data_IF_202078102680
#
_entry.id   IF_202078102680
#
_cell.length_a   1.000
_cell.length_b   1.000
_cell.length_c   1.000
_cell.angle_alpha   90.00
_cell.angle_beta   90.00
_cell.angle_gamma   90.00
#
_symmetry.space_group_name_H-M   'P 1'
#
loop_
_entity.id
_entity.type
_entity.pdbx_description
1 polymer ?
#
# COMPACT_ATOMS: atom_id res chain seq x y z
N UNK A 1 29.81 0.51 10.96
CA UNK A 1 28.65 1.63 10.39
C UNK A 1 26.67 0.88 9.79
N UNK A 2 25.90 1.53 11.18
CA UNK A 2 24.63 0.96 11.22
C UNK A 2 23.52 2.21 10.66
N UNK A 3 22.34 1.58 9.96
CA UNK A 3 21.46 2.47 9.92
C UNK A 3 20.28 2.05 10.86
N UNK A 4 19.66 2.96 11.52
CA UNK A 4 18.74 3.02 12.55
C UNK A 4 17.49 2.89 11.94
N UNK A 5 16.63 2.01 12.19
CA UNK A 5 15.22 2.10 10.98
C UNK A 5 13.80 1.82 11.82
N UNK A 6 13.12 2.42 11.06
CA UNK A 6 11.65 2.77 11.75
C UNK A 6 10.74 3.07 11.43
N UNK A 7 9.24 2.11 11.85
CA UNK A 7 8.22 2.04 11.14
C UNK A 7 7.13 1.71 12.32
N UNK A 8 6.31 2.77 12.59
CA UNK A 8 5.09 2.55 13.42
C UNK A 8 4.81 1.00 13.76
N UNK A 9 4.36 0.34 12.87
CA UNK A 9 3.32 -0.29 12.35
C UNK A 9 3.49 -2.14 11.79
N UNK A 10 4.66 -2.12 11.23
CA UNK A 10 5.25 -3.04 10.33
C UNK A 10 4.06 -3.22 9.25
N UNK A 11 4.74 -3.99 8.16
CA UNK A 11 4.16 -4.40 7.53
C UNK A 11 5.16 -4.80 6.18
N UNK A 12 4.59 -5.41 4.91
CA UNK A 12 5.34 -6.32 4.17
C UNK A 12 6.12 -5.38 3.67
N UNK A 13 6.38 -4.10 3.60
CA UNK A 13 7.29 -3.18 3.07
C UNK A 13 8.16 -2.82 4.07
N UNK A 14 7.61 -2.20 5.15
CA UNK A 14 8.92 -2.11 6.18
C UNK A 14 9.24 -3.15 7.14
N UNK A 15 9.06 -4.37 6.49
CA UNK A 15 9.71 -5.59 7.38
C UNK A 15 10.52 -6.01 6.05
N UNK A 16 10.79 -5.91 4.97
CA UNK A 16 11.82 -5.89 3.67
C UNK A 16 12.44 -5.06 3.65
N UNK A 17 12.49 -3.71 3.84
CA UNK A 17 13.42 -2.81 4.75
C UNK A 17 14.34 -3.06 5.14
N UNK A 18 13.79 -3.28 6.79
CA UNK A 18 13.97 -3.59 7.60
C UNK A 18 15.21 -4.79 7.35
N UNK A 19 14.95 -5.70 6.71
CA UNK A 19 15.62 -7.13 6.67
C UNK A 19 16.48 -6.77 5.48
N UNK A 20 16.70 -5.97 4.54
CA UNK A 20 17.66 -5.23 4.04
C UNK A 20 19.01 -4.87 4.36
N UNK A 21 18.67 -3.94 6.09
CA UNK A 21 19.68 -3.56 6.36
C UNK A 21 20.05 -4.81 7.54
N UNK A 22 19.49 -5.57 7.67
CA UNK A 22 19.66 -6.74 8.71
C UNK A 22 20.99 -8.13 7.94
N UNK A 23 20.18 -7.95 7.07
CA UNK A 23 21.11 -8.95 5.90
C UNK A 23 22.46 -8.57 5.31
N UNK A 24 22.41 -7.13 5.49
CA UNK A 24 23.52 -6.30 5.42
C UNK A 24 24.48 -6.20 6.16
N UNK A 25 23.98 -6.77 7.66
CA UNK A 25 24.78 -6.82 9.14
C UNK A 25 24.76 -4.87 9.21
N UNK A 26 23.95 -4.29 8.60
CA UNK A 26 24.30 -2.86 9.13
C UNK A 26 22.83 -2.28 9.89
N UNK A 27 21.90 -3.38 10.19
CA UNK A 27 20.77 -2.74 10.94
C UNK A 27 21.33 -2.43 12.34
N UNK A 28 21.23 -1.49 13.31
CA UNK A 28 21.44 -0.69 14.46
C UNK A 28 20.29 -1.37 15.35
N UNK A 29 19.09 -1.02 15.03
CA UNK A 29 17.66 -1.09 15.75
C UNK A 29 16.62 -1.30 14.65
N UNK A 30 15.43 -2.23 14.58
CA UNK A 30 13.61 -1.92 14.24
C UNK A 30 13.20 -1.03 14.99
N UNK A 31 13.08 -0.25 14.93
CA UNK A 31 12.39 0.69 15.91
C UNK A 31 10.45 0.28 15.66
N UNK A 32 9.63 -0.10 16.28
CA UNK A 32 8.61 -0.33 15.65
C UNK A 32 7.52 -0.72 17.07
N UNK A 33 5.83 -0.27 16.72
CA UNK A 33 5.37 -0.50 17.80
C UNK A 33 4.93 -1.72 18.71
N UNK A 34 4.85 -3.03 18.07
CA UNK A 34 4.87 -4.11 18.81
C UNK A 34 5.02 -5.16 18.08
N UNK A 35 5.74 -6.03 17.77
CA UNK A 35 5.38 -7.24 17.30
C UNK A 35 5.96 -8.43 17.74
N UNK A 36 4.51 -9.21 18.74
CA UNK A 36 4.22 -9.93 18.97
C UNK A 36 5.56 -11.46 19.48
N UNK A 37 6.11 -12.29 20.05
CA UNK A 37 6.07 -13.80 20.23
C UNK A 37 5.29 -14.67 19.67
N UNK A 38 5.87 -15.62 19.13
CA UNK A 38 4.78 -16.61 19.08
C UNK A 38 3.92 -16.77 20.43
N UNK A 39 4.82 -17.17 21.39
CA UNK A 39 3.99 -17.52 22.55
C UNK A 39 2.97 -16.35 23.01
N UNK A 40 3.55 -15.29 22.97
CA UNK A 40 2.51 -14.28 22.95
C UNK A 40 1.20 -14.51 22.10
N UNK A 41 1.29 -14.94 21.00
CA UNK A 41 0.02 -15.03 20.07
C UNK A 41 -0.63 -16.32 20.77
N UNK A 42 0.16 -17.10 21.04
CA UNK A 42 -0.99 -18.44 21.64
C UNK A 42 -1.64 -18.61 22.35
N UNK A 43 -1.12 -17.39 23.38
CA UNK A 43 -1.98 -16.69 24.71
C UNK A 43 -3.08 -16.10 24.49
N UNK A 44 -2.96 -14.92 23.48
CA UNK A 44 -3.68 -14.47 23.07
C UNK A 44 -5.15 -15.14 22.73
N UNK A 45 -4.25 -16.16 22.02
CA UNK A 45 -5.13 -17.00 21.10
C UNK A 45 -6.53 -18.07 22.06
N UNK A 46 -6.03 -18.10 23.39
CA UNK A 46 -6.34 -18.89 24.25
C UNK A 46 -7.82 -18.44 24.69
N UNK A 47 -7.74 -16.99 25.02
CA UNK A 47 -8.46 -16.09 25.40
C UNK A 47 -9.70 -15.21 24.10
N UNK A 48 -10.75 -16.30 24.85
CA UNK A 48 -11.70 -15.74 23.53
C UNK A 48 -11.80 -13.82 22.73
N UNK A 49 -11.72 -13.08 24.15
CA UNK A 49 -12.05 -11.74 23.42
C UNK A 49 -10.94 -11.03 22.87
N UNK A 50 -9.65 -11.73 23.33
CA UNK A 50 -8.66 -11.30 22.81
C UNK A 50 -8.03 -11.89 21.14
N UNK A 51 -9.27 -13.13 20.38
CA UNK A 51 -8.29 -13.87 19.43
C UNK A 51 -8.31 -12.67 18.11
N UNK A 52 -9.46 -11.83 18.10
CA UNK A 52 -9.30 -11.11 17.20
C UNK A 52 -8.03 -9.91 16.99
N UNK A 53 -7.79 -9.73 17.95
CA UNK A 53 -6.14 -8.93 18.39
C UNK A 53 -5.31 -10.21 17.96
N UNK A 54 -4.95 -10.90 18.48
CA UNK A 54 -4.39 -12.02 18.23
C UNK A 54 -3.82 -12.05 16.60
N UNK A 55 -4.95 -12.55 15.53
CA UNK A 55 -5.24 -12.41 14.24
C UNK A 55 -4.73 -11.32 13.96
N UNK A 56 -4.57 -9.83 14.55
CA UNK A 56 -4.06 -8.76 13.36
C UNK A 56 -2.66 -8.70 13.91
N UNK A 57 -1.93 -9.38 15.17
CA UNK A 57 -0.90 -9.29 15.62
C UNK A 57 -0.16 -10.53 14.39
N UNK A 58 -0.51 -11.52 14.26
CA UNK A 58 0.27 -12.51 13.52
C UNK A 58 0.51 -11.71 11.74
N UNK A 59 -0.13 -10.73 11.44
CA UNK A 59 0.32 -9.87 10.55
C UNK A 59 1.33 -9.37 10.36
N UNK A 60 1.55 -8.68 11.81
CA UNK A 60 2.87 -7.98 11.88
C UNK A 60 4.21 -8.90 11.92
N UNK A 61 3.92 -10.16 12.26
CA UNK A 61 5.25 -10.99 12.49
C UNK A 61 5.70 -11.33 11.25
N UNK A 62 6.99 -11.20 11.21
CA UNK A 62 7.79 -11.58 10.15
C UNK A 62 9.09 -12.19 10.56
N UNK A 63 8.98 -13.63 9.79
CA UNK A 63 10.05 -14.63 10.70
C UNK A 63 11.61 -14.36 10.16
N UNK A 64 11.71 -14.24 9.42
CA UNK A 64 12.95 -13.42 8.84
C UNK A 64 13.74 -12.09 9.72
N UNK A 65 12.85 -12.00 10.39
CA UNK A 65 13.36 -10.74 11.53
C UNK A 65 13.37 -11.06 12.75
N UNK A 66 13.23 -12.75 13.03
CA UNK A 66 13.16 -13.39 14.48
C UNK A 66 14.29 -12.90 15.19
N UNK A 67 15.88 -12.39 14.41
CA UNK A 67 17.05 -12.08 15.04
C UNK A 67 17.11 -10.93 15.16
N UNK A 68 16.85 -10.24 14.54
CA UNK A 68 17.25 -8.58 14.09
C UNK A 68 16.57 -7.80 15.78
N UNK A 69 17.73 -7.05 15.96
CA UNK A 69 17.57 -5.98 17.26
C UNK A 69 16.64 -5.72 17.12
N UNK A 70 15.39 -5.33 18.06
CA UNK A 70 14.46 -4.23 18.15
C UNK A 70 13.85 -3.47 19.26
N UNK A 71 13.39 -2.08 18.87
CA UNK A 71 13.28 -1.35 19.89
C UNK A 71 11.70 -1.56 19.63
N UNK A 72 10.53 -1.28 21.15
CA UNK A 72 9.48 -2.07 20.79
C UNK A 72 8.80 -0.84 21.62
N UNK A 73 7.56 -0.39 21.35
CA UNK A 73 6.57 0.65 22.21
C UNK A 73 5.07 -0.01 22.47
N UNK A 74 5.80 -1.40 23.36
CA UNK A 74 4.56 -2.23 23.54
C UNK A 74 3.54 -2.00 24.66
N UNK A 75 3.76 -1.10 25.43
CA UNK A 75 2.33 -0.01 26.51
C UNK A 75 1.65 0.95 24.97
N UNK A 76 2.25 1.49 24.60
CA UNK A 76 1.61 2.33 23.75
C UNK A 76 0.54 1.88 22.97
N UNK A 77 0.91 0.52 21.92
CA UNK A 77 0.16 -0.20 20.88
C UNK A 77 -0.79 -0.87 22.11
N UNK A 78 -0.61 -1.24 23.15
CA UNK A 78 -1.53 -1.59 24.13
C UNK A 78 -2.93 -1.21 23.75
N UNK A 79 -2.43 0.06 24.38
CA UNK A 79 -3.71 1.30 24.94
C UNK A 79 -4.50 1.72 23.81
N UNK A 80 -3.75 1.62 22.63
CA UNK A 80 -4.39 1.84 21.45
C UNK A 80 -5.48 0.95 21.24
N UNK A 81 -5.03 -0.01 21.06
CA UNK A 81 -5.83 -1.46 20.65
C UNK A 81 -7.00 -1.67 21.90
N UNK A 82 -6.61 -1.18 23.00
CA UNK A 82 -7.71 -0.92 24.61
C UNK A 82 -8.73 0.41 23.98
N UNK A 83 -8.31 1.01 23.30
CA UNK A 83 -9.32 2.47 23.20
C UNK A 83 -10.39 1.90 22.13
N UNK A 84 -8.99 1.41 21.09
CA UNK A 84 -10.00 0.76 20.07
C UNK A 84 -11.40 -0.10 19.96
N UNK A 85 -10.95 -0.98 21.09
CA UNK A 85 -12.27 -2.04 21.34
C UNK A 85 -12.91 -1.48 22.00
N UNK A 86 -12.68 -0.75 23.17
CA UNK A 86 -13.27 0.62 23.49
C UNK A 86 -14.33 1.31 22.93
N UNK A 87 -14.01 1.40 21.10
CA UNK A 87 -14.80 2.00 20.38
C UNK A 87 -14.17 3.61 20.32
N UNK A 88 -13.66 3.69 21.33
CA UNK A 88 -12.79 5.45 21.67
C UNK A 88 -11.40 5.44 20.66
N UNK A 89 -11.52 4.51 19.63
CA UNK A 89 -10.37 4.82 18.88
C UNK A 89 -10.22 5.95 17.52
N UNK A 90 -9.48 6.91 17.83
CA UNK A 90 -9.16 8.05 16.78
C UNK A 90 -8.08 8.01 15.84
N UNK A 91 -7.96 8.78 15.21
CA UNK A 91 -6.82 8.83 14.42
C UNK A 91 -5.50 9.73 15.04
N UNK A 92 -5.91 10.48 16.45
CA UNK A 92 -4.82 11.01 17.93
C UNK A 92 -4.14 9.76 17.75
N UNK A 93 -4.83 8.47 18.31
CA UNK A 93 -3.97 7.43 18.83
C UNK A 93 -2.90 6.58 17.92
N UNK A 94 -3.00 6.99 16.49
CA UNK A 94 -1.77 6.58 15.72
C UNK A 94 -0.70 7.54 15.24
N UNK A 95 -1.05 8.46 15.90
CA UNK A 95 -0.08 9.87 15.56
C UNK A 95 0.45 9.76 17.00
N UNK A 96 0.12 9.25 17.97
CA UNK A 96 0.50 8.87 19.03
C UNK A 96 1.67 7.76 18.99
N UNK A 97 1.49 7.09 18.30
CA UNK A 97 2.54 5.78 17.82
C UNK A 97 3.55 6.73 16.88
N UNK A 98 3.87 7.59 16.11
CA UNK A 98 4.25 8.61 15.14
C UNK A 98 5.03 9.05 16.23
N UNK A 99 4.28 9.65 17.00
CA UNK A 99 5.30 10.82 18.11
C UNK A 99 6.39 10.11 19.05
N UNK A 100 5.71 8.93 19.59
CA UNK A 100 6.48 7.68 20.29
C UNK A 100 7.67 7.08 19.43
N UNK A 101 7.50 6.59 18.45
CA UNK A 101 8.56 6.35 17.17
C UNK A 101 9.72 7.41 17.11
N UNK A 102 9.65 8.65 17.15
CA UNK A 102 9.81 9.94 16.25
C UNK A 102 11.10 9.94 17.93
N UNK A 103 10.03 10.17 19.03
CA UNK A 103 11.00 10.49 20.08
C UNK A 103 12.13 9.08 20.54
N UNK A 104 11.74 8.12 20.38
CA UNK A 104 12.53 6.75 20.41
C UNK A 104 13.56 7.00 19.54
N UNK A 105 13.34 6.70 18.28
CA UNK A 105 14.92 6.90 17.08
C UNK A 105 15.26 8.40 17.28
N UNK A 106 14.89 9.40 17.98
CA UNK A 106 15.80 10.62 17.98
C UNK A 106 16.83 10.34 18.87
N UNK A 107 16.14 9.84 20.21
CA UNK A 107 17.51 9.35 21.03
C UNK A 107 18.42 8.02 20.68
N UNK A 108 17.88 7.07 20.13
CA UNK A 108 18.84 6.11 19.68
C UNK A 108 19.60 7.04 18.62
N UNK A 109 19.52 7.44 17.54
CA UNK A 109 20.74 7.92 16.78
C UNK A 109 21.85 8.78 16.95
N UNK A 110 21.86 9.07 18.32
CA UNK A 110 22.90 10.04 19.30
C UNK A 110 23.99 8.37 18.92
N UNK A 111 23.63 7.23 19.13
CA UNK A 111 24.61 6.10 19.48
C UNK A 111 25.63 6.18 18.56
N UNK A 112 26.92 6.40 18.15
CA UNK A 112 28.41 6.41 18.15
C UNK A 112 27.81 5.53 16.27
N UNK A 113 27.98 4.29 16.76
CA UNK A 113 27.45 3.12 15.58
C UNK A 113 26.61 3.58 14.18
N UNK A 114 25.27 4.51 14.31
CA UNK A 114 24.52 5.04 13.44
C UNK A 114 25.25 6.03 12.62
N UNK A 115 25.06 6.21 11.29
CA UNK A 115 25.42 6.55 10.52
C UNK A 115 24.22 7.04 9.56
N UNK A 116 22.93 6.64 9.57
CA UNK A 116 21.62 6.86 8.68
C UNK A 116 20.30 6.60 9.51
N UNK A 117 19.17 7.01 9.30
CA UNK A 117 18.18 7.08 10.00
C UNK A 117 17.57 6.71 8.69
N UNK A 118 16.65 5.59 9.34
CA UNK A 118 15.82 5.12 7.71
C UNK A 118 14.31 5.03 8.53
N UNK A 119 13.53 6.30 7.95
CA UNK A 119 12.07 5.99 8.54
C UNK A 119 11.04 6.11 6.97
N UNK A 120 9.86 6.80 7.60
CA UNK A 120 8.20 6.75 6.62
C UNK A 120 7.99 8.09 7.26
N UNK A 121 6.95 8.74 5.92
CA UNK A 121 6.28 10.22 6.19
C UNK A 121 5.41 10.03 7.18
N UNK A 122 5.21 10.68 7.81
CA UNK A 122 4.48 11.27 9.28
C UNK A 122 5.64 10.61 10.11
N UNK A 123 6.18 10.03 10.25
CA UNK A 123 6.90 9.94 11.52
C UNK A 123 8.57 9.88 11.19
N UNK A 124 9.10 10.90 11.01
CA UNK A 124 10.66 11.10 10.56
C UNK A 124 11.10 12.45 10.96
N UNK A 125 9.97 13.38 11.37
CA UNK A 125 10.70 14.72 11.56
C UNK A 125 11.82 14.93 12.37
N UNK A 126 11.55 14.43 14.10
CA UNK A 126 12.26 14.88 14.97
C UNK A 126 13.63 13.95 14.99
N UNK A 127 14.15 12.68 14.63
CA UNK A 127 15.09 11.93 14.19
C UNK A 127 15.69 12.23 13.39
N UNK A 128 15.17 13.22 12.06
CA UNK A 128 15.85 13.60 10.65
C UNK A 128 16.58 14.87 11.29
N UNK A 129 15.36 15.98 11.80
CA UNK A 129 16.64 17.09 12.67
C UNK A 129 17.87 16.61 13.31
N UNK A 130 17.25 15.61 14.38
CA UNK A 130 18.78 15.24 15.28
C UNK A 130 19.87 14.63 14.43
N UNK A 131 19.60 13.86 13.54
CA UNK A 131 20.48 12.89 12.53
C UNK A 131 21.63 14.25 11.73
N UNK A 132 20.60 14.98 11.19
CA UNK A 132 21.39 16.76 10.54
C UNK A 132 22.46 16.95 11.30
N UNK A 133 21.88 17.09 12.70
CA UNK A 133 22.86 18.05 13.96
C UNK A 133 23.74 17.17 14.37
N UNK A 134 24.19 15.95 13.74
CA UNK A 134 24.89 15.12 14.64
C UNK A 134 25.92 14.64 12.85
N UNK A 135 25.40 15.34 11.64
CA UNK A 135 25.91 14.94 10.36
C UNK A 135 26.03 13.65 9.86
N UNK A 136 24.69 12.81 9.71
CA UNK A 136 24.51 11.48 9.53
C UNK A 136 23.03 11.72 8.68
N UNK A 137 23.38 10.62 7.72
CA UNK A 137 22.14 10.69 6.85
C UNK A 137 21.04 10.30 7.11
N UNK A 138 20.00 11.42 6.18
CA UNK A 138 18.06 11.08 6.34
C UNK A 138 17.74 10.42 5.17
N UNK A 139 17.07 9.28 5.61
CA UNK A 139 16.81 8.50 4.29
C UNK A 139 15.09 8.11 4.53
N UNK A 140 14.53 8.39 3.75
CA UNK A 140 13.22 8.96 3.53
C UNK A 140 12.45 7.76 2.90
N UNK A 141 11.45 6.79 2.96
CA UNK A 141 10.87 6.01 2.38
C UNK A 141 9.43 6.29 1.83
N UNK A 142 8.90 6.89 0.85
CA UNK A 142 7.42 7.03 0.33
C UNK A 142 6.64 6.43 -0.13
N UNK A 143 5.77 5.41 0.83
CA UNK A 143 5.33 4.49 0.28
C UNK A 143 3.69 4.75 -0.54
N UNK A 144 3.72 5.90 -0.81
CA UNK A 144 2.63 6.63 -1.28
C UNK A 144 3.12 8.29 -2.42
N UNK A 145 2.58 8.52 -2.95
CA UNK A 145 2.53 9.96 -3.90
C UNK A 145 2.96 10.86 -2.66
N UNK A 146 3.77 11.85 -3.28
CA UNK A 146 3.95 13.43 -2.37
C UNK A 146 2.70 13.89 -1.83
N UNK A 147 2.01 14.16 -0.70
CA UNK A 147 1.28 14.69 -0.40
C UNK A 147 0.15 15.50 -0.56
N UNK A 148 1.06 16.82 -1.29
CA UNK A 148 1.16 18.17 -1.60
C UNK A 148 0.55 17.93 -3.63
N UNK A 149 1.13 16.67 -3.82
CA UNK A 149 0.12 16.08 -4.78
C UNK A 149 -1.06 15.71 -5.28
N UNK A 150 -1.50 15.30 -4.13
CA UNK A 150 -2.21 14.78 -3.62
C UNK A 150 -3.43 15.34 -3.15
N UNK A 151 -2.91 16.61 -2.20
CA UNK A 151 -3.94 17.64 -2.31
C UNK A 151 -4.88 18.41 -3.00
N UNK A 152 -4.16 18.38 -4.25
CA UNK A 152 -4.72 19.15 -5.94
C UNK A 152 -5.54 18.26 -6.39
N UNK A 153 -4.94 17.10 -6.22
CA UNK A 153 -6.05 15.60 -6.46
C UNK A 153 -7.31 15.77 -5.74
N UNK A 154 -7.00 15.63 -4.69
CA UNK A 154 -8.33 15.63 -3.39
C UNK A 154 -9.42 16.54 -3.76
N UNK A 155 -8.95 18.09 -3.76
CA UNK A 155 -9.77 19.03 -4.19
C UNK A 155 -10.79 18.90 -5.36
N UNK A 156 -9.78 18.34 -6.73
CA UNK A 156 -10.33 18.51 -7.15
C UNK A 156 -11.24 17.26 -7.53
N UNK A 157 -11.32 16.36 -7.11
CA UNK A 157 -12.06 15.04 -6.83
C UNK A 157 -13.73 15.12 -6.16
N UNK A 158 -13.42 16.02 -5.15
CA UNK A 158 -14.42 16.46 -4.03
C UNK A 158 -15.28 17.15 -4.79
N UNK A 159 -14.69 17.83 -6.03
CA UNK A 159 -16.02 18.92 -6.63
C UNK A 159 -16.16 18.37 -7.75
N UNK A 160 -15.45 17.48 -8.06
CA UNK A 160 -16.05 16.59 -9.42
C UNK A 160 -17.20 15.48 -8.79
N UNK A 161 -17.06 14.97 -7.98
CA UNK A 161 -18.01 14.11 -7.23
C UNK A 161 -18.56 14.13 -5.83
N UNK A 162 -19.19 15.54 -6.04
CA UNK A 162 -19.76 15.72 -4.68
C UNK A 162 -20.97 14.64 -4.28
N UNK A 163 -21.66 14.11 -5.15
CA UNK A 163 -22.93 13.64 -4.65
C UNK A 163 -22.23 12.09 -4.28
N UNK A 164 -20.84 11.60 -4.62
CA UNK A 164 -20.33 10.48 -3.81
C UNK A 164 -19.74 10.95 -2.10
N UNK A 165 -19.47 11.99 -2.02
CA UNK A 165 -19.06 11.97 -0.28
C UNK A 165 -20.25 11.27 0.38
N UNK A 166 -19.58 11.13 1.87
CA UNK A 166 -20.31 10.71 2.78
C UNK A 166 -21.67 11.54 3.85
N UNK A 167 -21.84 12.22 3.88
CA UNK A 167 -22.54 12.48 5.12
C UNK A 167 -21.55 13.34 5.94
N UNK A 168 -21.28 14.42 5.54
CA UNK A 168 -20.37 15.28 6.47
C UNK A 168 -19.06 15.50 5.49
N UNK A 169 -19.00 15.39 4.04
CA UNK A 169 -17.68 15.26 3.39
C UNK A 169 -16.68 14.37 3.49
N UNK A 170 -15.84 14.25 2.73
CA UNK A 170 -14.44 13.87 3.12
C UNK A 170 -14.27 13.96 4.14
N UNK A 171 -13.41 13.12 5.16
CA UNK A 171 -12.94 13.19 6.52
C UNK A 171 -11.67 14.18 6.59
N UNK A 172 -12.43 15.29 7.11
CA UNK A 172 -11.34 16.25 7.43
C UNK A 172 -10.55 15.70 8.27
N UNK A 173 -9.17 15.20 7.71
CA UNK A 173 -7.76 14.79 8.62
C UNK A 173 -6.98 16.01 9.59
N UNK A 174 -8.19 16.35 10.50
CA UNK A 174 -7.83 17.20 11.69
C UNK A 174 -5.99 17.00 12.22
N UNK A 175 -5.60 16.32 11.66
CA UNK A 175 -4.27 15.43 11.78
C UNK A 175 -3.00 15.07 11.28
N UNK A 176 -3.53 15.75 9.63
CA UNK A 176 -2.84 15.93 8.69
C UNK A 176 -1.84 17.18 9.08
N UNK A 177 -0.82 16.74 9.32
CA UNK A 177 0.76 17.60 9.49
C UNK A 177 1.31 17.91 8.24
N UNK A 178 0.70 18.88 7.30
CA UNK A 178 1.32 19.27 6.03
C UNK A 178 2.52 19.84 5.94
N UNK A 179 3.00 20.76 6.86
CA UNK A 179 4.53 21.71 7.77
C UNK A 179 5.42 20.28 7.79
N UNK A 180 5.29 19.27 8.74
CA UNK A 180 5.84 18.30 9.15
C UNK A 180 6.36 17.64 7.64
N UNK A 181 5.37 16.89 6.76
CA UNK A 181 5.93 16.09 5.60
C UNK A 181 6.92 16.67 4.74
N UNK A 182 6.36 18.23 4.92
CA UNK A 182 7.79 19.47 4.01
C UNK A 182 9.11 19.39 4.78
N UNK A 183 8.86 19.15 5.71
CA UNK A 183 10.41 19.28 6.63
C UNK A 183 11.07 18.00 6.83
N UNK A 184 9.71 17.06 6.75
CA UNK A 184 10.60 15.62 6.38
C UNK A 184 11.01 15.76 5.16
N UNK A 185 10.81 15.89 4.39
CA UNK A 185 11.09 15.90 2.63
C UNK A 185 13.05 16.79 2.22
N UNK A 186 12.55 18.40 2.91
CA UNK A 186 13.58 18.98 2.99
C UNK A 186 14.60 18.19 3.61
N UNK A 187 14.56 17.50 4.86
CA UNK A 187 15.95 17.33 5.46
C UNK A 187 16.40 15.60 4.78
N UNK A 188 15.91 15.19 4.13
CA UNK A 188 15.68 14.13 3.52
C UNK A 188 16.94 13.77 2.93
N UNK A 189 18.44 12.82 2.63
CA UNK A 189 19.24 13.07 1.45
C UNK A 189 19.03 12.34 0.64
N UNK A 190 17.90 10.69 0.32
CA UNK A 190 17.61 10.08 0.17
C UNK A 190 16.24 9.78 0.41
N UNK A 191 15.37 9.78 -0.89
CA UNK A 191 14.40 9.27 -0.67
C UNK A 191 13.91 8.22 -1.88
N UNK A 192 13.23 6.98 -0.98
CA UNK A 192 12.57 5.87 -1.98
C UNK A 192 11.65 5.83 -2.20
N UNK A 193 11.11 5.67 -3.53
CA UNK A 193 9.95 5.86 -4.26
C UNK A 193 9.58 4.43 -4.77
N UNK A 194 8.60 3.59 -4.60
CA UNK A 194 8.36 2.29 -5.05
C UNK A 194 7.89 2.26 -6.53
N UNK A 195 7.22 3.58 -7.11
CA UNK A 195 7.00 3.19 -8.55
C UNK A 195 7.56 4.84 -8.98
N UNK A 196 7.24 4.97 -10.23
CA UNK A 196 7.85 5.81 -11.65
C UNK A 196 6.56 7.02 -10.66
N UNK A 197 5.49 6.77 -10.78
CA UNK A 197 4.65 7.88 -10.22
C UNK A 197 4.78 8.50 -9.05
N UNK A 198 5.57 7.74 -7.80
CA UNK A 198 5.86 8.43 -6.64
C UNK A 198 6.81 9.15 -6.93
N UNK A 199 7.81 8.92 -8.23
CA UNK A 199 8.73 9.64 -8.46
C UNK A 199 8.64 11.09 -8.94
N UNK A 200 7.70 10.87 -9.81
CA UNK A 200 7.20 12.12 -10.24
C UNK A 200 6.42 13.07 -9.75
N UNK A 201 5.76 12.44 -8.44
CA UNK A 201 4.77 13.71 -7.67
C UNK A 201 6.11 14.40 -6.88
N UNK A 202 7.14 13.36 -6.32
CA UNK A 202 8.00 14.17 -5.21
C UNK A 202 8.86 15.20 -6.12
N UNK A 203 9.00 14.63 -7.40
CA UNK A 203 10.08 15.41 -8.47
C UNK A 203 9.45 17.04 -8.70
N UNK A 204 7.92 16.97 -9.06
CA UNK A 204 7.48 18.47 -9.29
C UNK A 204 7.26 19.12 -8.47
N UNK A 205 7.62 18.98 -7.10
CA UNK A 205 7.66 19.85 -5.95
C UNK A 205 9.26 19.77 -5.49
N UNK A 206 10.27 18.76 -5.66
CA UNK A 206 11.31 19.05 -5.39
C UNK A 206 12.19 18.18 -6.29
N UNK A 207 12.47 19.15 -7.70
CA UNK A 207 13.20 18.25 -8.49
C UNK A 207 14.47 17.72 -8.17
N UNK A 208 15.84 18.59 -7.79
CA UNK A 208 16.85 18.42 -7.09
C UNK A 208 16.85 17.02 -6.15
N UNK A 209 15.84 16.46 -5.34
CA UNK A 209 15.92 15.57 -4.50
C UNK A 209 16.65 14.14 -4.98
N UNK A 210 17.33 13.58 -4.55
CA UNK A 210 17.97 12.69 -4.81
C UNK A 210 17.02 11.07 -4.55
N UNK A 211 16.44 10.49 -5.48
CA UNK A 211 15.76 9.53 -5.54
C UNK A 211 15.90 8.36 -5.99
N UNK A 212 15.71 7.21 -4.96
CA UNK A 212 15.90 5.83 -5.76
C UNK A 212 15.07 4.82 -5.70
N UNK A 213 14.49 4.46 -6.89
CA UNK A 213 13.54 3.71 -7.26
C UNK A 213 13.48 2.53 -6.30
N UNK A 214 12.21 1.87 -5.49
CA UNK A 214 13.14 0.58 -4.75
C UNK A 214 11.26 -0.17 -5.44
N UNK A 215 11.27 -0.90 -6.40
CA UNK A 215 9.64 -1.34 -6.23
C UNK A 215 9.36 -2.68 -5.56
N UNK A 216 8.31 -2.66 -5.37
CA UNK A 216 7.48 -3.71 -4.14
C UNK A 216 7.88 -4.86 -4.68
N UNK A 217 8.14 -6.05 -3.70
CA UNK A 217 7.22 -7.50 -4.11
C UNK A 217 6.52 -8.06 -4.01
N UNK A 218 6.33 -8.98 -3.94
CA UNK A 218 4.84 -9.91 -4.08
C UNK A 218 5.34 -11.15 -3.57
N UNK A 219 4.24 -12.07 -2.24
CA UNK A 219 4.61 -13.21 -2.25
C UNK A 219 3.73 -14.03 -3.18
N UNK A 220 4.95 -14.75 -3.66
CA UNK A 220 4.52 -15.87 -5.10
C UNK A 220 4.69 -16.94 -4.72
N UNK A 221 4.48 -17.57 -3.41
CA UNK A 221 4.23 -18.52 -3.23
C UNK A 221 2.66 -18.93 -2.42
N UNK A 222 2.59 -17.39 -2.24
CA UNK A 222 0.97 -17.33 -1.37
C UNK A 222 -0.14 -17.13 -2.13
N UNK A 223 0.54 -16.20 -3.06
CA UNK A 223 -0.23 -15.63 -4.19
C UNK A 223 -0.16 -16.46 -5.76
N UNK A 224 -0.59 -17.08 -5.89
CA UNK A 224 -0.60 -18.27 -6.85
C UNK A 224 -1.48 -18.41 -7.77
N UNK A 225 -1.81 -19.12 -9.15
CA UNK A 225 -2.78 -18.92 -9.99
C UNK A 225 -3.81 -20.56 -9.44
N UNK A 226 -4.93 -20.21 -9.50
CA UNK A 226 -5.99 -21.37 -9.18
C UNK A 226 -6.15 -22.23 -10.58
N UNK A 227 -7.05 -23.22 -10.43
CA UNK A 227 -7.99 -23.86 -11.38
C UNK A 227 -8.45 -22.84 -11.80
N UNK A 228 -8.87 -21.99 -12.91
CA UNK A 228 -9.85 -21.31 -13.64
C UNK A 228 -10.72 -22.40 -14.10
N UNK A 229 -12.40 -21.68 -13.43
CA UNK A 229 -13.31 -22.54 -14.18
C UNK A 229 -13.30 -22.46 -15.86
N UNK A 230 -12.72 -22.58 -16.36
CA UNK A 230 -12.60 -22.39 -17.88
C UNK A 230 -14.22 -22.83 -18.57
N UNK A 231 -15.10 -22.89 -17.69
CA UNK A 231 -16.53 -22.92 -18.91
C UNK A 231 -17.94 -22.36 -18.04
N UNK A 232 -17.40 -21.05 -17.99
CA UNK A 232 -18.29 -19.83 -17.31
C UNK A 232 -18.14 -19.30 -18.72
N UNK A 233 -19.59 -18.66 -19.21
CA UNK A 233 -19.44 -17.79 -20.41
C UNK A 233 -19.98 -16.59 -19.70
N UNK A 234 -19.26 -15.90 -18.76
CA UNK A 234 -19.54 -15.01 -17.56
C UNK A 234 -18.25 -14.46 -17.16
N UNK A 235 -18.00 -13.03 -18.12
CA UNK A 235 -16.77 -12.67 -17.55
C UNK A 235 -16.57 -11.72 -16.09
N UNK A 236 -15.71 -12.27 -15.57
CA UNK A 236 -15.95 -11.48 -14.02
C UNK A 236 -14.75 -10.48 -13.94
N UNK A 237 -15.03 -9.26 -13.43
CA UNK A 237 -13.99 -8.30 -13.49
C UNK A 237 -13.74 -8.36 -11.26
N UNK A 238 -12.82 -8.11 -11.41
CA UNK A 238 -12.43 -7.63 -9.74
C UNK A 238 -11.95 -6.42 -9.35
N UNK A 239 -12.18 -5.93 -8.14
CA UNK A 239 -11.60 -4.48 -7.87
C UNK A 239 -11.12 -4.63 -6.28
N UNK A 240 -9.98 -4.86 -5.63
CA UNK A 240 -9.53 -5.06 -4.78
C UNK A 240 -9.44 -3.60 -3.53
N UNK A 241 -9.54 -3.06 -2.82
CA UNK A 241 -8.94 -1.97 -2.07
C UNK A 241 -10.01 -0.81 -1.05
N UNK A 242 -9.68 0.00 -0.84
CA UNK A 242 -10.95 0.83 -0.12
C UNK A 242 -11.85 1.52 -1.31
N UNK A 243 -12.99 1.38 -1.09
CA UNK A 243 -13.97 2.48 -2.30
C UNK A 243 -14.18 3.46 -1.67
N UNK A 244 -13.39 4.51 -2.09
CA UNK A 244 -12.93 5.66 -1.92
C UNK A 244 -12.95 6.37 -3.46
N UNK A 245 -12.91 7.82 -3.43
CA UNK A 245 -12.82 8.32 -4.33
C UNK A 245 -11.31 8.21 -5.06
N UNK A 246 -10.35 8.78 -4.55
CA UNK A 246 -9.00 8.33 -4.50
C UNK A 246 -8.59 6.97 -5.70
N UNK A 247 -9.39 5.88 -4.79
CA UNK A 247 -9.26 4.29 -5.91
C UNK A 247 -10.20 4.71 -7.10
N UNK A 248 -10.46 6.01 -7.81
CA UNK A 248 -11.45 5.87 -8.76
C UNK A 248 -12.54 5.27 -8.93
N UNK A 249 -13.30 4.87 -7.70
CA UNK A 249 -14.41 3.42 -7.81
C UNK A 249 -15.39 4.73 -8.48
N UNK A 250 -15.70 5.89 -8.85
CA UNK A 250 -17.04 6.54 -9.93
C UNK A 250 -16.71 6.25 -10.70
N UNK A 251 -15.50 6.47 -11.26
CA UNK A 251 -15.20 6.28 -12.69
C UNK A 251 -15.11 4.84 -13.40
N UNK A 252 -14.91 4.02 -12.44
CA UNK A 252 -15.24 2.52 -12.90
C UNK A 252 -16.79 2.22 -12.97
N UNK A 253 -17.56 2.94 -12.13
CA UNK A 253 -18.81 2.21 -12.36
C UNK A 253 -19.56 3.05 -12.88
N UNK A 254 -19.33 4.10 -13.11
CA UNK A 254 -19.61 5.34 -14.95
C UNK A 254 -19.24 4.09 -15.87
N UNK A 255 -17.92 3.67 -15.54
CA UNK A 255 -17.54 3.25 -16.91
C UNK A 255 -17.77 1.50 -17.22
N UNK A 256 -18.70 1.24 -16.25
CA UNK A 256 -19.22 -0.14 -15.78
C UNK A 256 -20.56 -0.52 -16.30
N UNK A 257 -21.45 0.90 -16.01
CA UNK A 257 -22.83 1.60 -16.96
C UNK A 257 -22.84 1.59 -18.01
N UNK A 258 -21.70 2.34 -19.09
CA UNK A 258 -21.58 2.56 -20.13
C UNK A 258 -21.21 1.95 -21.02
N UNK A 259 -20.22 0.97 -20.36
CA UNK A 259 -20.17 -0.25 -21.12
C UNK A 259 -20.71 -1.47 -21.56
N UNK A 260 -22.18 -1.27 -20.93
CA UNK A 260 -23.55 -2.20 -21.06
C UNK A 260 -23.27 -3.39 -20.77
N UNK A 261 -22.07 -4.15 -20.76
CA UNK A 261 -21.49 -5.84 -20.58
C UNK A 261 -23.37 -6.71 -20.24
N UNK A 262 -23.38 -7.42 -21.52
CA UNK A 262 -24.63 -8.42 -20.99
C UNK A 262 -24.25 -9.93 -20.20
N UNK A 263 -22.92 -10.02 -20.49
CA UNK A 263 -22.59 -11.30 -19.77
C UNK A 263 -21.34 -11.21 -18.98
N UNK A 264 -21.55 -10.10 -18.35
CA UNK A 264 -20.16 -9.87 -17.03
C UNK A 264 -20.49 -9.52 -15.37
N UNK A 265 -19.58 -9.15 -14.61
CA UNK A 265 -19.92 -8.99 -13.23
C UNK A 265 -18.70 -8.46 -12.71
N UNK A 266 -18.91 -7.25 -12.19
CA UNK A 266 -17.74 -6.78 -11.64
C UNK A 266 -18.09 -6.82 -9.77
N UNK A 267 -16.83 -7.10 -9.02
CA UNK A 267 -17.18 -7.40 -7.89
C UNK A 267 -16.20 -6.44 -6.99
N UNK A 268 -16.51 -5.60 -6.31
CA UNK A 268 -15.96 -4.45 -5.36
C UNK A 268 -15.41 -5.32 -4.55
N UNK A 269 -14.34 -5.35 -4.02
CA UNK A 269 -13.94 -6.33 -2.13
C UNK A 269 -13.22 -5.11 -1.27
N UNK A 270 -13.62 -4.77 -0.39
CA UNK A 270 -12.95 -3.94 0.57
C UNK A 270 -13.84 -3.12 1.36
N UNK A 271 -13.39 -2.17 2.33
CA UNK A 271 -14.58 -1.45 3.15
C UNK A 271 -14.58 0.10 2.25
N UNK A 272 -15.94 -0.03 2.27
CA UNK A 272 -16.65 1.45 2.11
C UNK A 272 -16.57 2.89 2.98
N UNK A 273 -15.78 3.75 1.77
CA UNK A 273 -15.62 5.22 2.55
C UNK A 273 -16.23 6.42 1.42
N UNK A 274 -17.67 5.93 0.13
CA UNK A 274 -18.83 6.37 -0.35
C UNK A 274 -19.82 6.70 0.56
N UNK A 275 -20.57 7.60 -0.47
CA UNK A 275 -22.17 7.59 0.25
C UNK A 275 -22.68 6.25 0.25
N UNK A 276 -23.56 5.95 1.11
CA UNK A 276 -24.05 4.92 1.66
C UNK A 276 -25.11 4.81 0.37
N UNK A 277 -25.84 5.62 -0.18
CA UNK A 277 -26.97 5.81 -1.26
C UNK A 277 -26.42 5.14 -2.62
N UNK A 278 -24.78 5.48 -2.57
CA UNK A 278 -23.89 4.49 -4.16
C UNK A 278 -23.92 3.42 -3.44
N UNK A 279 -23.90 2.80 -2.38
CA UNK A 279 -23.70 1.23 -2.54
C UNK A 279 -25.15 0.26 -2.39
N UNK A 280 -26.05 1.33 -1.92
CA UNK A 280 -27.57 0.45 -1.97
C UNK A 280 -28.24 0.66 -3.91
N UNK A 281 -27.61 1.43 -4.39
CA UNK A 281 -27.88 1.92 -5.99
C UNK A 281 -26.73 1.04 -7.10
N UNK A 282 -26.33 0.62 -6.58
CA UNK A 282 -24.90 0.13 -7.79
C UNK A 282 -25.39 -0.36 -8.75
N UNK A 283 -24.99 -0.26 -10.00
CA UNK A 283 -25.37 -0.91 -11.65
C UNK A 283 -25.47 -2.26 -11.49
N UNK A 284 -26.11 -2.83 -12.60
CA UNK A 284 -26.32 -4.06 -12.84
C UNK A 284 -25.29 -4.95 -13.15
N UNK A 285 -25.16 -5.84 -11.96
CA UNK A 285 -24.06 -6.86 -12.44
C UNK A 285 -22.79 -6.61 -11.27
N UNK A 286 -22.45 -5.33 -10.79
CA UNK A 286 -21.76 -4.85 -9.70
C UNK A 286 -22.16 -5.71 -8.62
N UNK A 287 -21.10 -6.15 -7.72
CA UNK A 287 -21.54 -6.88 -5.62
C UNK A 287 -20.38 -6.22 -5.14
N UNK A 288 -20.79 -5.67 -4.05
CA UNK A 288 -19.82 -5.21 -2.68
C UNK A 288 -19.55 -6.69 -2.08
N UNK A 289 -18.14 -6.75 -1.91
CA UNK A 289 -18.14 -8.02 -0.47
C UNK A 289 -17.00 -6.83 0.38
N UNK A 290 -17.41 -6.76 1.86
CA UNK A 290 -16.51 -5.85 3.07
C UNK A 290 -14.98 -6.41 2.71
N UNK A 291 -14.07 -6.40 3.64
CA UNK A 291 -12.66 -6.14 3.68
C UNK A 291 -12.63 -7.67 3.78
N UNK A 292 -12.06 -8.47 2.90
CA UNK A 292 -11.53 -10.06 3.19
C UNK A 292 -9.94 -10.27 3.92
N UNK A 293 -10.36 -11.29 4.51
CA UNK A 293 -8.92 -11.98 4.77
C UNK A 293 -7.67 -12.11 3.36
N UNK A 294 -6.28 -12.21 3.26
CA UNK A 294 -5.90 -12.27 2.38
C UNK A 294 -6.17 -13.74 1.76
N UNK A 295 -5.98 -14.70 2.26
CA UNK A 295 -6.33 -16.14 1.84
C UNK A 295 -7.53 -16.06 1.21
N UNK A 296 -8.85 -15.47 1.40
CA UNK A 296 -10.35 -15.48 1.19
C UNK A 296 -9.70 -14.15 -0.34
N UNK A 297 -9.17 -13.02 -0.36
CA UNK A 297 -9.38 -12.18 -1.07
C UNK A 297 -8.16 -13.16 -2.59
N UNK A 298 -7.41 -14.09 -2.01
CA UNK A 298 -6.45 -15.22 -3.20
C UNK A 298 -7.46 -15.80 -3.58
N UNK A 299 -8.75 -16.20 -2.80
CA UNK A 299 -10.07 -17.15 -3.75
C UNK A 299 -10.26 -16.44 -4.93
N UNK A 300 -10.72 -15.17 -4.50
CA UNK A 300 -11.59 -13.99 -5.03
C UNK A 300 -10.44 -13.76 -6.27
N UNK A 301 -9.66 -13.73 -6.26
CA UNK A 301 -8.63 -13.11 -7.61
C UNK A 301 -8.53 -14.57 -8.77
N UNK A 302 -8.49 -15.97 -8.06
CA UNK A 302 -8.46 -17.13 -8.57
C UNK A 302 -9.54 -17.29 -9.57
N UNK A 303 -11.05 -16.93 -8.63
CA UNK A 303 -12.31 -16.87 -9.62
C UNK A 303 -12.69 -16.02 -10.67
N UNK A 304 -12.20 -14.86 -10.55
CA UNK A 304 -11.99 -13.48 -11.16
C UNK A 304 -11.31 -14.07 -12.88
N UNK A 305 -11.55 -13.42 -13.63
CA UNK A 305 -10.85 -13.12 -14.91
C UNK A 305 -10.02 -12.10 -15.35
N UNK A 306 -10.25 -10.61 -15.05
CA UNK A 306 -9.80 -9.44 -14.99
C UNK A 306 -9.52 -8.98 -13.96
N UNK A 307 -8.64 -7.80 -13.62
CA UNK A 307 -8.31 -6.95 -12.38
C UNK A 307 -8.27 -5.80 -12.79
N UNK A 308 -9.24 -4.17 -11.85
CA UNK A 308 -9.58 -3.43 -12.51
C UNK A 308 -8.62 -2.36 -11.55
N UNK A 309 -7.96 -1.75 -11.27
CA UNK A 309 -7.43 -0.79 -10.81
C UNK A 309 -7.51 0.73 -11.02
N UNK A 310 -8.54 1.51 -10.94
CA UNK A 310 -8.74 3.07 -11.75
C UNK A 310 -7.83 3.74 -10.79
N UNK A 311 -7.18 4.01 -9.86
CA UNK A 311 -6.57 4.90 -9.04
C UNK A 311 -6.48 6.48 -9.72
N UNK A 312 -6.78 7.48 -9.01
CA UNK A 312 -6.30 8.23 -9.07
C UNK A 312 -4.97 8.80 -8.82
N UNK A 313 -4.64 8.20 -7.35
CA UNK A 313 -3.72 8.27 -6.95
C UNK A 313 -3.14 6.94 -5.95
N UNK A 314 -1.99 6.94 -6.16
CA UNK A 314 -1.52 5.67 -5.36
C UNK A 314 -0.07 5.50 -4.78
N UNK A 315 0.72 4.44 -4.25
CA UNK A 315 2.04 4.48 -4.09
C UNK A 315 2.74 3.72 -4.93
N UNK A 316 1.72 1.97 -4.79
CA UNK A 316 2.30 1.14 -5.63
C UNK A 316 1.20 0.31 -6.10
N UNK A 317 0.37 -0.14 -5.01
CA UNK A 317 -0.88 -0.63 -5.42
C UNK A 317 -0.42 -2.12 -5.05
N UNK A 318 -0.15 -2.81 -4.05
CA UNK A 318 0.24 -4.24 -3.70
C UNK A 318 -0.64 -4.96 -4.41
N UNK A 319 -2.14 -5.02 -4.33
CA UNK A 319 -3.16 -5.33 -4.81
C UNK A 319 -2.87 -6.17 -6.29
N UNK A 320 -2.51 -4.82 -7.10
CA UNK A 320 -2.28 -5.04 -8.94
C UNK A 320 -1.32 -6.24 -8.97
N UNK A 321 0.21 -6.11 -8.02
CA UNK A 321 0.60 -7.10 -8.23
C UNK A 321 0.54 -8.62 -7.71
N UNK A 322 -0.71 -8.91 -5.98
CA UNK A 322 -1.28 -9.82 -5.89
C UNK A 322 -2.13 -10.87 -6.74
N UNK A 323 -2.93 -9.32 -7.67
CA UNK A 323 -4.05 -10.13 -8.30
C UNK A 323 -3.39 -10.63 -9.85
N UNK A 324 -1.93 -10.13 -10.19
CA UNK A 324 -1.17 -10.13 -11.62
C UNK A 324 -0.24 -11.86 -11.15
N UNK A 325 -0.22 -12.03 -9.84
CA UNK A 325 0.54 -12.96 -9.22
C UNK A 325 -0.69 -14.05 -9.01
N UNK A 326 -1.75 -14.06 -8.89
CA UNK A 326 -2.79 -15.04 -9.05
C UNK A 326 -2.83 -15.36 -10.68
N UNK A 327 -2.36 -14.45 -12.01
CA UNK A 327 -2.72 -14.86 -13.56
C UNK A 327 -3.74 -14.21 -13.81
N UNK A 328 -4.13 -12.59 -13.58
CA UNK A 328 -5.16 -12.00 -13.64
C UNK A 328 -4.20 -11.18 -14.65
N UNK A 329 -5.07 -10.56 -15.72
CA UNK A 329 -4.43 -9.18 -16.53
C UNK A 329 -5.40 -7.86 -15.81
N UNK A 330 -4.91 -6.81 -16.30
CA UNK A 330 -4.92 -5.94 -15.29
C UNK A 330 -5.53 -4.54 -16.31
N UNK A 331 -6.53 -3.88 -15.99
CA UNK A 331 -6.91 -2.72 -16.44
C UNK A 331 -6.16 -1.54 -15.20
N UNK A 332 -5.01 -0.82 -15.37
CA UNK A 332 -5.06 0.16 -14.22
C UNK A 332 -4.37 1.30 -14.82
N UNK A 333 -5.00 2.31 -14.00
CA UNK A 333 -4.27 3.64 -14.21
C UNK A 333 -3.02 4.08 -14.16
N UNK A 334 -2.30 5.06 -15.23
CA UNK A 334 -1.09 5.50 -14.89
C UNK A 334 -0.74 6.37 -13.31
N UNK A 335 -1.88 6.65 -12.72
CA UNK A 335 -1.40 7.21 -11.22
C UNK A 335 -0.83 5.83 -10.53
N UNK A 336 -0.28 4.62 -10.71
CA UNK A 336 -0.16 3.39 -9.86
C UNK A 336 0.85 2.87 -10.64
N UNK A 337 1.54 2.25 -9.88
CA UNK A 337 2.81 1.05 -10.58
C UNK A 337 2.16 -0.01 -11.45
N UNK A 338 1.17 0.28 -12.19
CA UNK A 338 0.66 -0.01 -13.49
C UNK A 338 1.66 0.33 -14.59
N UNK A 339 1.92 1.79 -14.75
CA UNK A 339 3.12 1.61 -15.54
C UNK A 339 4.39 1.05 -15.43
N UNK A 340 4.63 0.72 -14.63
CA UNK A 340 6.20 -0.13 -14.23
C UNK A 340 5.75 -1.54 -14.27
N UNK A 341 4.44 -2.21 -14.32
CA UNK A 341 4.60 -3.40 -14.29
C UNK A 341 3.53 -3.99 -15.38
N UNK A 342 2.94 -3.07 -15.89
CA UNK A 342 2.03 -3.69 -17.18
C UNK A 342 2.51 -3.62 -18.56
N UNK A 343 2.30 -4.37 -18.97
CA UNK A 343 2.41 -4.52 -20.68
C UNK A 343 1.33 -4.64 -21.43
N UNK A 344 1.23 -4.54 -22.78
CA UNK A 344 0.18 -4.88 -23.78
C UNK A 344 -0.56 -6.24 -23.89
N UNK A 345 0.56 -6.94 -23.62
CA UNK A 345 0.74 -8.54 -23.09
C UNK A 345 -0.35 -8.86 -21.75
N UNK A 346 -0.23 -8.05 -20.95
CA UNK A 346 -0.43 -8.56 -19.47
C UNK A 346 -1.65 -7.45 -18.98
N UNK A 347 -1.87 -6.49 -20.14
CA UNK A 347 -2.92 -5.48 -19.35
C UNK A 347 -3.24 -4.15 -20.55
N UNK A 348 -3.75 -3.39 -19.79
CA UNK A 348 -3.89 -2.03 -20.09
C UNK A 348 -3.86 -1.30 -19.14
N UNK A 349 -3.43 0.19 -19.45
CA UNK A 349 -2.41 1.35 -18.80
C UNK A 349 -3.62 2.70 -19.39
N UNK A 350 -4.01 2.91 -18.63
CA UNK A 350 -5.46 4.28 -19.03
C UNK A 350 -5.28 5.63 -18.11
N UNK A 351 -5.36 6.65 -18.58
CA UNK A 351 -5.15 7.94 -18.02
C UNK A 351 -6.50 7.47 -16.37
N UNK A 352 -5.53 8.66 -15.52
CA UNK A 352 -6.91 8.38 -14.12
C UNK A 352 -8.16 9.19 -14.98
N UNK A 353 -9.44 9.09 -14.38
CA UNK A 353 -10.43 9.45 -14.30
C UNK A 353 -11.24 9.61 -16.15
N UNK A 354 -10.10 9.33 -16.79
CA UNK A 354 -10.43 8.40 -18.48
C UNK A 354 -11.94 7.93 -18.53
N UNK A 355 -13.27 7.95 -18.32
CA UNK A 355 -14.40 7.04 -17.85
C UNK A 355 -14.54 6.38 -19.80
N UNK A 356 -14.72 6.66 -20.55
CA UNK A 356 -14.26 6.47 -21.68
C UNK A 356 -13.31 5.53 -22.07
N UNK A 357 -11.96 5.73 -21.98
CA UNK A 357 -10.87 4.55 -22.14
C UNK A 357 -10.91 3.46 -21.21
N UNK A 358 -11.89 3.14 -19.84
CA UNK A 358 -12.39 2.52 -19.00
C UNK A 358 -13.17 1.48 -19.98
N UNK A 359 -14.30 2.12 -20.19
CA UNK A 359 -15.23 1.59 -21.18
C UNK A 359 -14.64 0.89 -21.97
N UNK A 360 -13.74 1.93 -23.01
CA UNK A 360 -13.18 0.85 -24.03
C UNK A 360 -12.32 -1.01 -23.87
N UNK A 361 -11.73 -0.56 -22.59
CA UNK A 361 -10.89 -1.40 -22.02
C UNK A 361 -11.65 -2.38 -21.25
N UNK A 362 -12.96 -2.16 -20.91
CA UNK A 362 -13.78 -3.27 -20.14
C UNK A 362 -14.39 -3.87 -21.50
N UNK A 363 -14.69 -3.24 -22.48
CA UNK A 363 -15.69 -3.67 -23.87
C UNK A 363 -14.13 -4.71 -24.71
N UNK A 364 -13.35 -4.30 -24.71
CA UNK A 364 -12.20 -4.69 -25.40
C UNK A 364 -12.07 -5.84 -24.67
N UNK A 365 -11.58 -6.41 -23.44
CA UNK A 365 -11.96 -7.58 -22.63
C UNK A 365 -12.83 -8.52 -22.39
N UNK A 366 -14.12 -8.06 -22.77
CA UNK A 366 -15.51 -9.05 -23.12
C UNK A 366 -15.43 -9.63 -24.21
N UNK A 367 -14.84 -8.75 -25.33
CA UNK A 367 -14.62 -9.18 -26.66
C UNK A 367 -13.88 -9.90 -27.18
N UNK A 368 -12.52 -10.04 -26.45
CA UNK A 368 -11.31 -10.76 -26.18
C UNK A 368 -10.95 -11.85 -25.04
N UNK A 369 -12.21 -12.19 -25.05
CA UNK A 369 -11.85 -12.86 -23.97
C UNK A 369 -10.93 -14.66 -23.95
N UNK A 370 -11.04 -14.77 -25.57
CA UNK A 370 -9.56 -16.62 -26.07
C UNK A 370 -8.54 -15.60 -25.69
N UNK A 371 -7.70 -14.93 -25.41
CA UNK A 371 -6.87 -13.68 -24.99
C UNK A 371 -6.46 -14.04 -23.80
N UNK A 372 -7.07 -14.04 -22.90
CA UNK A 372 -7.23 -13.59 -21.30
C UNK A 372 -6.44 -14.95 -21.04
N UNK A 373 -6.24 -16.18 -21.01
CA UNK A 373 -5.53 -17.14 -20.51
C UNK A 373 -3.81 -16.85 -21.12
N UNK A 374 -3.83 -16.09 -22.08
CA UNK A 374 -1.96 -15.89 -22.27
C UNK A 374 -1.66 -14.46 -21.98
N UNK A 375 -2.69 -13.75 -22.16
CA UNK A 375 -2.50 -12.51 -21.01
C UNK A 375 -2.23 -12.46 -19.69
N UNK A 376 -3.08 -13.44 -18.59
CA UNK A 376 -2.90 -14.12 -17.49
C UNK A 376 -1.37 -14.37 -17.15
N UNK A 377 -0.84 -15.34 -18.10
CA UNK A 377 0.15 -16.23 -17.92
C UNK A 377 1.36 -14.75 -18.18
N UNK A 378 1.18 -13.85 -19.45
CA UNK A 378 2.13 -12.61 -19.19
C UNK A 378 1.65 -11.99 -18.18
N UNK A 379 1.18 -11.44 -17.19
CA UNK A 379 0.99 -10.89 -15.94
C UNK A 379 1.38 -11.74 -14.71
N UNK A 380 1.41 -13.08 -14.73
CA UNK A 380 2.21 -13.90 -13.45
C UNK A 380 3.85 -13.97 -14.17
N UNK A 381 4.59 -14.11 -15.10
CA UNK A 381 5.44 -13.57 -15.83
C UNK A 381 5.79 -12.39 -14.88
N UNK A 382 5.18 -11.15 -15.46
CA UNK A 382 5.41 -10.22 -14.80
C UNK A 382 5.79 -9.52 -13.41
N UNK A 383 4.79 -10.28 -12.32
CA UNK A 383 4.60 -10.08 -11.19
C UNK A 383 6.11 -11.21 -10.31
N UNK A 384 6.52 -12.09 -11.58
CA UNK A 384 7.86 -12.91 -10.89
C UNK A 384 8.88 -12.06 -11.10
N UNK A 385 9.32 -10.87 -11.99
CA UNK A 385 10.36 -10.05 -11.70
C UNK A 385 9.95 -8.83 -10.46
N UNK A 386 9.17 -8.92 -9.91
CA UNK A 386 8.59 -8.12 -8.74
C UNK A 386 8.86 -8.66 -7.31
N UNK A 387 9.81 -9.15 -7.11
CA UNK A 387 10.45 -9.80 -6.05
C UNK A 387 11.01 -9.41 -4.70
N UNK A 388 10.77 -9.31 -3.37
CA UNK A 388 11.41 -8.53 -2.01
C UNK A 388 12.21 -8.83 -2.18
N UNK A 389 13.32 -9.93 -3.11
CA UNK A 389 14.62 -9.65 -2.52
C UNK A 389 15.64 -8.84 -3.54
N UNK A 390 14.61 -8.26 -4.66
CA UNK A 390 15.07 -6.56 -5.37
C UNK A 390 14.76 -6.21 -4.92
N UNK A 391 13.48 -5.76 -3.94
CA UNK A 391 12.93 -4.65 -3.45
C UNK A 391 14.69 -4.34 -2.50
N UNK A 392 14.74 -5.59 -1.54
CA UNK A 392 15.99 -6.01 -0.18
C UNK A 392 17.53 -5.30 -0.97
N UNK A 393 17.81 -5.61 -1.87
CA UNK A 393 18.71 -5.30 -3.03
C UNK A 393 18.80 -4.01 -3.02
N UNK A 394 18.05 -3.57 -4.09
CA UNK A 394 17.74 -1.60 -4.09
C UNK A 394 17.60 -1.17 -2.63
N UNK A 395 17.41 -1.38 -1.55
CA UNK A 395 17.00 -0.79 -0.79
C UNK A 395 18.87 -0.59 -0.45
N UNK A 396 19.34 -1.82 -0.15
CA UNK A 396 20.59 -1.85 0.68
C UNK A 396 21.95 -1.12 -0.48
N UNK A 397 21.81 -1.47 -1.98
CA UNK A 397 22.42 -0.57 -2.74
C UNK A 397 22.62 0.83 -2.46
N UNK A 398 21.42 1.42 -2.30
CA UNK A 398 20.93 2.75 -2.77
C UNK A 398 21.71 3.38 -1.21
N UNK A 399 21.28 2.49 0.25
CA UNK A 399 21.53 3.43 1.48
C UNK A 399 23.04 3.52 1.27
N UNK A 400 23.95 1.98 0.71
CA UNK A 400 25.46 1.89 1.47
C UNK A 400 26.11 3.22 1.19
N UNK A 401 25.56 4.26 -0.24
CA UNK A 401 25.86 5.45 -0.48
C UNK A 401 26.22 6.58 0.64
N UNK A 402 25.20 6.40 1.65
CA UNK A 402 25.38 7.07 2.47
C UNK A 402 25.83 7.11 3.90
N UNK A 403 26.61 5.60 4.01
CA UNK A 403 26.97 4.71 4.81
C UNK A 403 28.83 5.10 4.43
#
# INVERSE_FOLDING_TARGET
>A
MTVLFGHPNGGPFSHNAALAHFEAHRLEAFCVAWMPSLLTLQLLDRVSPLRPMARRFRRRRFSALSGAPKIQGRLGEMRRLIMRALGRGDEALDYEANDWLMRTMRKESRRVRVRAVHAYEDCSLWQFQEAKRLGKACIYDMPIGYYFAWEETEAKLARQYVDWLPAGGLPSSSYVRPQQKRQEMELADLVFAPSNFVTETVRAFHPNKTIALAPYGVDLEFWMPGGRNTGSEELRFIYAGQISLRKGIPVLLQAWEKAALRSAKLQLVGSWYLSESKRVSLPRGVTHVSALSSEALRDHYRRADVFVFPSFFEGFGLVLLEAMACGLPAIASTATAGADVLTDASGRLLAPGDVDAFVDALQWFDKNRDLLPAMGRAARKKAEECSWDRYRRAVSEATSRFL
#
